data_IF_938045290168
#
_entry.id   IF_938045290168
#
_cell.length_a   1.000
_cell.length_b   1.000
_cell.length_c   1.000
_cell.angle_alpha   90.00
_cell.angle_beta   90.00
_cell.angle_gamma   90.00
#
_symmetry.space_group_name_H-M   'P 1'
#
loop_
_entity.id
_entity.type
_entity.pdbx_description
1 polymer ?
#
# COMPACT_ATOMS: atom_id res chain seq x y z
N UNK A 1 -9.78 -32.48 -31.76
CA UNK A 1 -11.00 -31.53 -31.19
C UNK A 1 -11.35 -30.45 -32.56
N UNK A 2 -12.40 -30.33 -33.32
CA UNK A 2 -12.65 -29.67 -34.38
C UNK A 2 -12.24 -27.53 -33.72
N UNK A 3 -11.37 -27.47 -33.87
CA UNK A 3 -11.16 -25.65 -33.47
C UNK A 3 -11.54 -24.99 -35.28
N UNK A 4 -12.03 -23.50 -34.89
CA UNK A 4 -12.06 -22.45 -35.79
C UNK A 4 -11.74 -21.53 -35.77
N UNK A 5 -11.12 -20.62 -36.93
CA UNK A 5 -10.29 -19.43 -36.72
C UNK A 5 -11.03 -18.32 -37.00
N UNK A 6 -10.86 -17.28 -35.79
CA UNK A 6 -11.53 -16.32 -35.77
C UNK A 6 -10.72 -15.20 -35.70
N UNK A 7 -11.01 -13.54 -36.33
CA UNK A 7 -10.64 -12.57 -36.19
C UNK A 7 -11.17 -12.13 -34.41
N UNK A 8 -9.93 -11.35 -33.57
CA UNK A 8 -11.10 -11.00 -32.44
C UNK A 8 -12.10 -9.77 -32.93
N UNK A 9 -12.18 -8.95 -33.23
CA UNK A 9 -13.35 -8.22 -34.05
C UNK A 9 -14.07 -8.60 -34.27
N UNK A 10 -14.39 -10.07 -35.09
CA UNK A 10 -15.63 -10.64 -35.52
C UNK A 10 -16.10 -11.47 -33.65
N UNK A 11 -15.63 -11.72 -33.01
CA UNK A 11 -15.99 -12.47 -31.75
C UNK A 11 -16.30 -11.11 -31.00
N UNK A 12 -15.59 -10.25 -31.11
CA UNK A 12 -15.82 -8.70 -29.81
C UNK A 12 -15.93 -7.36 -30.80
N UNK A 13 -17.24 -7.55 -31.15
CA UNK A 13 -17.26 -6.01 -31.87
C UNK A 13 -17.35 -4.89 -30.42
N UNK A 14 -16.89 -3.92 -30.70
CA UNK A 14 -16.66 -2.61 -30.53
C UNK A 14 -17.78 -1.68 -30.15
N UNK A 15 -17.77 -1.26 -29.46
CA UNK A 15 -18.59 0.20 -29.18
C UNK A 15 -17.54 1.51 -28.16
N UNK A 16 -18.12 2.58 -29.15
CA UNK A 16 -17.51 3.84 -28.50
C UNK A 16 -18.09 4.30 -27.00
N UNK A 17 -17.50 4.51 -26.11
CA UNK A 17 -18.01 4.56 -25.08
C UNK A 17 -18.38 6.15 -24.25
N UNK A 18 -18.52 6.87 -25.32
CA UNK A 18 -19.35 8.37 -25.90
C UNK A 18 -19.97 8.56 -24.97
N UNK A 19 -21.17 7.84 -25.33
CA UNK A 19 -22.67 8.16 -25.01
C UNK A 19 -22.81 8.05 -23.12
N UNK A 20 -21.64 7.20 -22.69
CA UNK A 20 -22.15 6.64 -21.18
C UNK A 20 -20.65 7.60 -20.41
N UNK A 21 -20.02 8.65 -21.16
CA UNK A 21 -19.57 9.08 -20.24
C UNK A 21 -19.71 10.31 -19.27
N UNK A 22 -18.93 10.27 -17.83
CA UNK A 22 -19.96 11.05 -16.60
C UNK A 22 -19.60 12.72 -17.21
N UNK A 23 -21.07 13.07 -16.94
CA UNK A 23 -20.98 14.24 -17.08
C UNK A 23 -20.35 15.35 -15.57
N UNK A 24 -20.03 14.77 -14.51
CA UNK A 24 -20.07 15.27 -13.44
C UNK A 24 -18.46 14.23 -12.44
N UNK A 25 -17.28 14.93 -11.65
CA UNK A 25 -16.22 14.44 -10.92
C UNK A 25 -17.03 13.94 -9.57
N UNK A 26 -18.19 14.45 -9.09
CA UNK A 26 -18.94 13.78 -7.90
C UNK A 26 -19.07 12.67 -7.44
N UNK A 27 -17.74 11.91 -7.09
CA UNK A 27 -17.90 10.23 -6.57
C UNK A 27 -18.17 10.18 -5.37
N UNK A 28 -19.01 9.77 -4.86
CA UNK A 28 -19.59 9.09 -3.34
C UNK A 28 -19.74 7.42 -3.32
N UNK A 29 -19.45 6.41 -2.25
CA UNK A 29 -19.79 5.57 -2.14
C UNK A 29 -21.24 5.12 -1.56
N UNK A 30 -21.79 6.22 -1.60
CA UNK A 30 -23.07 6.33 -1.48
C UNK A 30 -24.27 6.17 -2.46
N UNK A 31 -23.66 6.63 -3.99
CA UNK A 31 -24.15 6.32 -4.86
C UNK A 31 -24.56 5.40 -5.61
N UNK A 32 -24.73 5.03 -6.63
CA UNK A 32 -25.41 3.34 -7.05
C UNK A 32 -24.40 2.86 -8.56
N UNK A 33 -24.36 3.93 -9.10
CA UNK A 33 -23.82 3.43 -10.43
C UNK A 33 -21.55 3.65 -10.74
N UNK A 34 -21.26 2.57 -10.80
CA UNK A 34 -20.01 2.70 -10.55
C UNK A 34 -19.19 3.31 -11.80
N UNK A 35 -18.39 4.11 -11.77
CA UNK A 35 -17.62 4.60 -12.84
C UNK A 35 -16.58 4.39 -12.80
N UNK A 36 -16.17 3.44 -14.18
CA UNK A 36 -15.22 2.83 -14.68
C UNK A 36 -14.17 3.68 -15.47
N UNK A 37 -12.72 3.61 -15.30
CA UNK A 37 -11.51 4.13 -15.80
C UNK A 37 -10.88 2.77 -16.43
N UNK A 38 -10.24 3.32 -17.46
CA UNK A 38 -8.82 2.72 -18.01
C UNK A 38 -7.96 2.35 -17.32
N UNK A 39 -8.00 2.70 -16.09
CA UNK A 39 -6.21 2.90 -15.23
C UNK A 39 -6.06 1.66 -14.47
N UNK A 40 -5.65 1.09 -13.36
CA UNK A 40 -4.61 0.38 -12.25
C UNK A 40 -5.70 0.33 -11.70
N UNK A 41 -7.36 1.48 -11.16
CA UNK A 41 -8.12 1.80 -10.70
C UNK A 41 -8.81 1.75 -11.28
N UNK A 42 -9.24 -0.10 -11.84
CA UNK A 42 -10.39 -0.30 -12.83
C UNK A 42 -11.81 0.48 -12.10
N UNK A 43 -12.43 0.89 -11.16
CA UNK A 43 -13.49 1.50 -10.47
C UNK A 43 -13.18 2.80 -10.03
N UNK A 44 -13.40 4.18 -10.14
CA UNK A 44 -12.61 5.37 -9.73
C UNK A 44 -13.59 5.49 -8.68
N UNK A 45 -14.79 5.60 -8.76
CA UNK A 45 -15.97 5.77 -7.99
C UNK A 45 -17.35 5.40 -7.94
N UNK A 46 -18.45 5.39 -7.65
CA UNK A 46 -19.62 6.02 -7.57
C UNK A 46 -20.19 7.11 -8.19
N UNK A 47 -21.45 7.35 -9.15
CA UNK A 47 -21.86 8.59 -9.60
C UNK A 47 -23.52 8.65 -9.37
N UNK A 48 -24.13 9.45 -9.22
CA UNK A 48 -25.67 9.64 -8.93
C UNK A 48 -26.56 9.59 -10.18
N UNK A 49 -25.69 9.52 -11.02
CA UNK A 49 -26.67 10.21 -12.13
C UNK A 49 -26.90 9.03 -13.06
N UNK A 50 -28.47 9.31 -13.62
CA UNK A 50 -29.43 8.40 -14.12
C UNK A 50 -29.69 8.24 -15.58
N UNK A 51 -28.65 8.92 -16.24
CA UNK A 51 -28.79 9.01 -17.77
C UNK A 51 -27.82 8.44 -18.18
N UNK A 52 -27.28 7.93 -19.71
CA UNK A 52 -26.26 7.41 -20.01
C UNK A 52 -25.14 6.28 -19.19
N UNK A 53 -26.05 5.49 -18.37
CA UNK A 53 -25.45 4.33 -18.18
C UNK A 53 -25.85 3.06 -18.79
N UNK A 54 -24.81 2.51 -19.33
CA UNK A 54 -24.72 1.02 -20.21
C UNK A 54 -24.72 -0.38 -19.07
N UNK A 55 -25.59 -0.60 -19.78
CA UNK A 55 -26.71 -2.27 -19.13
C UNK A 55 -26.58 -3.43 -20.48
N UNK A 56 -25.92 -3.60 -21.48
CA UNK A 56 -26.27 -4.31 -22.31
C UNK A 56 -24.96 -5.12 -21.75
N UNK A 57 -25.23 -6.04 -20.76
CA UNK A 57 -24.27 -6.98 -20.27
C UNK A 57 -24.63 -8.40 -20.39
N UNK A 58 -23.01 -9.08 -20.31
CA UNK A 58 -21.77 -8.86 -19.95
C UNK A 58 -21.12 -8.06 -21.02
N UNK A 59 -19.94 -7.45 -20.36
CA UNK A 59 -18.90 -6.97 -21.93
C UNK A 59 -17.48 -7.00 -21.22
N UNK A 60 -16.78 -6.89 -22.24
CA UNK A 60 -15.10 -6.63 -21.63
C UNK A 60 -14.83 -5.33 -22.36
N UNK A 61 -14.19 -4.62 -21.00
CA UNK A 61 -13.82 -3.19 -21.23
C UNK A 61 -12.51 -3.43 -21.35
N UNK A 62 -12.02 -2.88 -22.72
CA UNK A 62 -10.78 -2.67 -23.39
C UNK A 62 -9.62 -1.53 -23.20
N UNK A 63 -8.87 -1.37 -22.47
CA UNK A 63 -7.40 -0.49 -22.66
C UNK A 63 -6.77 -0.14 -23.72
N UNK A 64 -7.25 0.84 -24.60
CA UNK A 64 -6.76 1.25 -26.11
C UNK A 64 -5.36 1.43 -26.14
N UNK A 65 -4.37 1.30 -24.86
CA UNK A 65 -3.01 2.07 -24.96
C UNK A 65 -2.64 0.72 -23.98
N UNK A 66 -2.95 0.30 -23.26
CA UNK A 66 -2.08 -0.78 -22.35
C UNK A 66 -2.96 -2.09 -22.94
N UNK A 67 -3.95 -2.68 -23.19
CA UNK A 67 -4.40 -3.74 -24.17
C UNK A 67 -4.78 -4.23 -23.02
N UNK A 68 -5.42 -3.64 -21.76
CA UNK A 68 -6.04 -4.25 -20.09
C UNK A 68 -6.87 -4.90 -20.56
N UNK A 69 -7.53 -5.22 -19.99
CA UNK A 69 -8.91 -5.85 -20.73
C UNK A 69 -9.67 -6.42 -18.45
N UNK A 70 -10.79 -5.87 -18.52
CA UNK A 70 -11.85 -6.21 -18.03
C UNK A 70 -13.37 -6.99 -17.71
N UNK A 71 -13.26 -8.12 -17.01
CA UNK A 71 -15.00 -8.54 -17.74
C UNK A 71 -16.22 -7.80 -16.82
N UNK A 72 -17.20 -7.18 -17.21
CA UNK A 72 -18.02 -6.49 -16.66
C UNK A 72 -19.31 -7.06 -16.38
N UNK A 73 -20.25 -7.52 -15.75
CA UNK A 73 -21.59 -7.63 -15.61
C UNK A 73 -22.73 -7.09 -14.63
N UNK A 74 -22.08 -5.74 -14.76
CA UNK A 74 -22.94 -4.48 -13.52
C UNK A 74 -22.76 -3.29 -14.57
N UNK A 75 -24.32 -3.10 -14.02
CA UNK A 75 -24.57 -1.10 -14.52
C UNK A 75 -23.51 -0.31 -14.37
N UNK A 76 -22.82 0.04 -15.45
CA UNK A 76 -21.84 1.37 -15.69
C UNK A 76 -21.58 2.26 -15.85
N UNK A 77 -21.54 3.43 -15.65
CA UNK A 77 -20.77 5.03 -16.41
C UNK A 77 -19.13 4.76 -16.45
N UNK A 78 -18.14 5.75 -17.73
CA UNK A 78 -16.97 5.48 -17.98
C UNK A 78 -16.64 7.11 -17.82
N UNK A 79 -15.39 6.73 -17.02
CA UNK A 79 -14.23 8.37 -16.97
C UNK A 79 -14.30 9.27 -18.22
N UNK A 80 -14.03 7.98 -19.12
CA UNK A 80 -13.51 8.94 -20.40
C UNK A 80 -13.62 8.10 -21.55
N UNK A 81 -13.09 8.37 -23.12
CA UNK A 81 -13.06 7.98 -24.06
C UNK A 81 -12.19 7.04 -24.54
N UNK A 82 -11.04 6.70 -23.70
CA UNK A 82 -9.67 6.29 -23.56
C UNK A 82 -9.76 4.20 -23.80
N UNK A 83 -11.11 4.15 -23.94
CA UNK A 83 -11.57 2.71 -23.64
C UNK A 83 -12.25 2.40 -24.60
N UNK A 84 -12.61 1.12 -24.82
CA UNK A 84 -13.36 0.25 -25.70
C UNK A 84 -14.42 -0.82 -24.91
N UNK A 85 -15.65 -0.52 -25.51
CA UNK A 85 -16.71 -1.28 -24.95
C UNK A 85 -16.78 -2.56 -25.97
N UNK A 86 -16.32 -3.49 -25.69
CA UNK A 86 -16.78 -5.06 -26.49
C UNK A 86 -17.46 -6.19 -25.80
N UNK A 87 -18.52 -6.03 -27.00
CA UNK A 87 -19.59 -6.99 -26.92
C UNK A 87 -19.21 -8.26 -27.20
N UNK A 88 -19.43 -9.15 -26.78
CA UNK A 88 -19.74 -10.42 -26.79
C UNK A 88 -20.14 -11.31 -27.93
N UNK A 89 -19.82 -11.71 -28.62
CA UNK A 89 -20.68 -12.39 -29.76
C UNK A 89 -21.06 -14.15 -29.10
N UNK A 90 -22.15 -13.86 -28.52
CA UNK A 90 -22.55 -15.05 -27.56
C UNK A 90 -22.82 -16.61 -28.50
N UNK A 91 -23.64 -16.30 -29.87
CA UNK A 91 -23.19 -17.47 -30.99
C UNK A 91 -21.89 -18.10 -31.10
N UNK A 92 -20.91 -17.47 -30.83
CA UNK A 92 -19.84 -17.87 -31.26
C UNK A 92 -18.88 -18.34 -29.83
N UNK A 93 -18.84 -17.47 -28.81
CA UNK A 93 -17.86 -17.95 -27.86
C UNK A 93 -18.66 -17.40 -26.69
N UNK A 94 -18.56 -17.92 -25.08
CA UNK A 94 -18.33 -18.03 -23.75
C UNK A 94 -17.85 -16.70 -23.86
N UNK A 95 -18.93 -16.07 -22.86
CA UNK A 95 -18.16 -14.41 -22.42
C UNK A 95 -16.79 -14.63 -21.54
N UNK A 96 -16.89 -15.53 -20.68
CA UNK A 96 -15.65 -16.03 -19.48
C UNK A 96 -14.55 -16.38 -20.38
N UNK A 97 -15.09 -17.36 -21.54
CA UNK A 97 -13.92 -18.30 -22.53
C UNK A 97 -13.46 -16.76 -23.31
N UNK A 98 -13.44 -16.27 -23.62
CA UNK A 98 -13.37 -15.11 -24.64
C UNK A 98 -12.43 -14.26 -23.57
N UNK A 99 -12.87 -13.67 -22.67
CA UNK A 99 -12.10 -12.90 -21.05
C UNK A 99 -11.10 -13.59 -21.18
N UNK A 100 -10.81 -15.08 -20.70
CA UNK A 100 -9.68 -15.33 -19.98
C UNK A 100 -8.91 -15.79 -21.49
N UNK A 101 -9.47 -16.25 -22.79
CA UNK A 101 -7.85 -16.24 -23.72
C UNK A 101 -7.53 -14.73 -23.79
N UNK A 102 -7.96 -13.60 -23.49
CA UNK A 102 -7.39 -12.36 -23.85
C UNK A 102 -6.86 -11.73 -22.68
N UNK A 103 -6.73 -12.48 -21.81
CA UNK A 103 -5.26 -12.66 -20.87
C UNK A 103 -4.15 -13.17 -20.67
N UNK A 104 -4.13 -14.16 -21.69
CA UNK A 104 -2.70 -14.68 -21.84
C UNK A 104 -2.04 -14.18 -23.68
N UNK A 105 -3.21 -13.12 -24.23
CA UNK A 105 -2.41 -12.77 -25.44
C UNK A 105 -1.34 -12.07 -24.86
N UNK A 106 -0.31 -12.31 -25.42
CA UNK A 106 1.04 -11.36 -25.80
C UNK A 106 1.16 -10.37 -26.49
N UNK A 107 1.19 -9.17 -26.67
CA UNK A 107 0.97 -8.26 -27.85
C UNK A 107 2.03 -6.76 -27.12
N UNK A 108 2.60 -6.62 -28.38
CA UNK A 108 3.99 -5.98 -28.25
C UNK A 108 3.48 -4.09 -28.41
N UNK A 109 3.87 -3.49 -27.15
CA UNK A 109 3.60 -2.26 -27.24
C UNK A 109 4.60 -1.12 -26.98
N UNK A 110 4.85 -1.56 -28.54
CA UNK A 110 6.34 -0.37 -28.56
C UNK A 110 5.81 0.84 -29.54
N UNK A 111 4.24 0.68 -29.89
CA UNK A 111 4.20 1.94 -30.58
C UNK A 111 2.69 2.70 -29.62
N UNK A 112 2.96 3.97 -29.01
CA UNK A 112 1.95 4.36 -28.36
C UNK A 112 0.74 4.83 -29.01
N UNK A 113 0.47 3.85 -29.53
CA UNK A 113 -1.38 3.80 -30.59
C UNK A 113 -2.25 3.69 -29.80
N UNK A 114 -3.72 3.99 -30.65
CA UNK A 114 -4.48 3.29 -30.12
C UNK A 114 -4.58 1.65 -30.63
N UNK A 115 -4.67 0.73 -29.78
CA UNK A 115 -4.45 -0.78 -30.78
C UNK A 115 -5.69 -1.17 -30.79
N UNK A 116 -6.76 -1.03 -30.46
CA UNK A 116 -7.85 -2.36 -30.99
C UNK A 116 -8.23 -2.23 -32.46
N UNK A 117 -8.66 -1.44 -33.18
CA UNK A 117 -8.71 -0.72 -34.32
C UNK A 117 -7.76 -1.27 -35.32
N UNK A 118 -6.37 -0.80 -35.21
CA UNK A 118 -5.26 -0.81 -36.44
C UNK A 118 -4.92 -2.34 -35.69
N UNK A 119 -5.06 -2.82 -34.80
CA UNK A 119 -4.29 -4.54 -34.43
C UNK A 119 -4.56 -5.27 -34.05
N UNK A 120 -4.86 -5.14 -32.62
CA UNK A 120 -5.39 -5.75 -31.74
C UNK A 120 -6.71 -7.12 -32.18
N UNK A 121 -7.76 -6.38 -32.43
CA UNK A 121 -9.11 -6.67 -33.57
C UNK A 121 -8.46 -7.37 -34.24
N UNK A 122 -7.73 -7.68 -35.02
CA UNK A 122 -7.06 -8.23 -36.26
C UNK A 122 -6.49 -9.86 -35.71
N UNK A 123 -6.06 -9.81 -34.61
CA UNK A 123 -5.82 -10.99 -33.89
C UNK A 123 -6.44 -12.43 -34.23
N UNK A 124 -5.84 -13.32 -34.74
CA UNK A 124 -5.95 -14.59 -34.97
C UNK A 124 -6.32 -15.26 -33.39
N UNK A 125 -7.79 -15.76 -33.55
CA UNK A 125 -7.78 -17.06 -32.08
C UNK A 125 -8.44 -18.21 -32.66
N UNK A 126 -7.82 -19.44 -32.38
CA UNK A 126 -8.70 -20.92 -32.78
C UNK A 126 -9.74 -20.93 -31.54
N UNK A 127 -10.89 -21.25 -31.82
CA UNK A 127 -11.92 -21.35 -31.23
C UNK A 127 -12.57 -22.85 -31.33
N UNK A 128 -12.95 -23.73 -29.69
CA UNK A 128 -13.75 -24.68 -30.18
C UNK A 128 -14.80 -24.82 -29.84
N UNK A 129 -16.00 -25.79 -30.06
CA UNK A 129 -17.09 -25.81 -29.75
C UNK A 129 -17.52 -25.45 -28.43
N UNK A 130 -18.70 -24.47 -28.09
CA UNK A 130 -19.19 -24.05 -27.23
C UNK A 130 -19.31 -25.05 -25.63
N UNK A 131 -19.42 -26.15 -26.14
CA UNK A 131 -19.29 -27.36 -25.23
C UNK A 131 -17.99 -27.12 -24.53
N UNK A 132 -17.02 -27.05 -25.42
CA UNK A 132 -15.63 -27.33 -24.80
C UNK A 132 -15.18 -26.35 -24.31
N UNK A 133 -15.66 -24.92 -24.80
CA UNK A 133 -15.37 -23.42 -23.98
C UNK A 133 -16.18 -23.85 -22.68
N UNK A 134 -17.47 -24.70 -22.45
CA UNK A 134 -17.74 -24.29 -21.13
C UNK A 134 -17.27 -25.09 -20.15
N UNK A 135 -16.55 -26.28 -21.04
CA UNK A 135 -16.13 -27.45 -19.69
C UNK A 135 -14.43 -26.64 -19.50
N UNK A 136 -13.48 -25.70 -20.40
CA UNK A 136 -12.67 -25.15 -20.59
C UNK A 136 -12.96 -23.71 -19.07
N UNK A 137 -14.12 -23.01 -19.29
CA UNK A 137 -14.36 -22.05 -18.31
C UNK A 137 -14.51 -22.49 -17.11
N UNK A 138 -15.05 -23.62 -16.82
CA UNK A 138 -15.99 -24.03 -15.72
C UNK A 138 -14.28 -25.16 -14.58
N UNK A 139 -13.22 -25.62 -15.28
CA UNK A 139 -11.59 -25.78 -15.12
C UNK A 139 -11.55 -24.55 -14.45
N UNK A 140 -10.83 -23.61 -15.23
CA UNK A 140 -10.46 -22.47 -14.59
C UNK A 140 -11.19 -21.72 -13.44
N UNK A 141 -12.35 -21.76 -13.56
CA UNK A 141 -13.33 -20.96 -12.87
C UNK A 141 -13.27 -21.65 -10.63
N UNK A 142 -13.30 -23.56 -11.26
CA UNK A 142 -12.86 -23.84 -10.30
C UNK A 142 -11.42 -24.13 -9.44
N UNK A 143 -10.66 -23.87 -10.22
CA UNK A 143 -8.94 -23.54 -10.02
C UNK A 143 -8.67 -22.02 -8.97
N UNK A 144 -9.76 -21.15 -9.94
CA UNK A 144 -9.58 -19.78 -9.53
C UNK A 144 -9.98 -19.69 -8.25
N UNK A 145 -11.52 -20.01 -7.74
CA UNK A 145 -12.23 -20.34 -6.90
C UNK A 145 -11.78 -20.77 -5.54
N UNK A 146 -10.72 -21.43 -5.50
CA UNK A 146 -10.10 -22.27 -4.90
C UNK A 146 -8.49 -21.26 -4.57
N UNK A 147 -7.74 -20.68 -5.43
CA UNK A 147 -6.84 -19.76 -5.31
C UNK A 147 -7.50 -18.43 -4.13
N UNK A 148 -8.34 -17.99 -4.83
CA UNK A 148 -8.78 -16.70 -3.97
C UNK A 148 -9.37 -17.00 -2.78
N UNK A 149 -9.62 -18.34 -2.33
CA UNK A 149 -9.77 -18.56 -0.91
C UNK A 149 -8.53 -18.77 0.02
N UNK A 150 -7.23 -19.04 -1.04
CA UNK A 150 -5.90 -18.88 -0.23
C UNK A 150 -5.81 -17.42 0.10
N UNK A 151 -5.92 -16.38 -1.19
CA UNK A 151 -5.27 -14.89 -0.65
C UNK A 151 -6.61 -14.39 0.08
N UNK A 152 -7.21 -14.81 0.30
CA UNK A 152 -8.43 -14.43 1.41
C UNK A 152 -7.87 -14.72 2.56
N UNK A 153 -7.27 -16.17 2.84
CA UNK A 153 -6.51 -16.61 3.87
C UNK A 153 -5.70 -15.97 3.99
N UNK A 154 -4.79 -15.50 3.17
CA UNK A 154 -3.54 -14.97 3.50
C UNK A 154 -3.85 -13.12 4.15
N UNK A 155 -4.76 -12.90 3.13
CA UNK A 155 -4.92 -11.48 3.58
C UNK A 155 -5.69 -11.34 4.96
N UNK A 156 -6.56 -12.02 5.15
CA UNK A 156 -6.84 -12.32 6.70
C UNK A 156 -5.77 -12.84 7.97
N UNK A 157 -4.37 -13.75 7.46
CA UNK A 157 -3.34 -13.82 8.43
C UNK A 157 -2.52 -12.57 8.42
N UNK A 158 -2.42 -12.01 7.34
CA UNK A 158 -1.84 -10.49 7.28
C UNK A 158 -2.31 -9.28 8.77
N UNK A 159 -3.44 -9.33 8.51
CA UNK A 159 -4.79 -8.40 8.80
C UNK A 159 -4.48 -9.03 10.61
N UNK A 160 -4.19 -10.23 11.24
CA UNK A 160 -4.29 -11.35 12.23
C UNK A 160 -2.72 -10.93 12.91
N UNK A 161 -1.68 -11.03 12.38
CA UNK A 161 -0.29 -10.58 12.45
C UNK A 161 0.14 -9.20 12.78
N UNK A 162 -0.72 -8.19 12.23
CA UNK A 162 -0.64 -6.84 12.73
C UNK A 162 -1.05 -6.59 14.32
N UNK A 163 -2.43 -7.09 14.34
CA UNK A 163 -2.78 -7.40 15.95
C UNK A 163 -2.24 -7.99 16.77
N UNK A 164 -1.42 -9.07 16.16
CA UNK A 164 -0.40 -9.83 17.43
C UNK A 164 0.77 -8.57 17.66
N UNK A 165 1.16 -8.39 16.91
CA UNK A 165 2.51 -7.52 16.78
C UNK A 165 1.80 -6.48 17.90
N UNK A 166 0.71 -5.21 17.88
CA UNK A 166 -0.16 -4.92 18.82
C UNK A 166 0.04 -5.41 20.71
N UNK A 167 -0.27 -6.87 20.72
CA UNK A 167 -0.68 -7.75 21.67
C UNK A 167 0.45 -7.99 22.19
N UNK A 168 1.63 -8.31 21.96
CA UNK A 168 3.17 -8.93 22.14
C UNK A 168 3.81 -7.33 22.82
N UNK A 169 3.37 -6.30 22.04
CA UNK A 169 4.06 -5.11 22.37
C UNK A 169 3.27 -4.77 23.83
N UNK A 170 1.88 -4.70 24.19
CA UNK A 170 1.47 -4.07 25.02
C UNK A 170 1.26 -5.66 26.35
N UNK A 171 1.45 -6.72 26.21
CA UNK A 171 1.65 -7.49 26.84
C UNK A 171 2.85 -7.10 27.85
N UNK A 172 4.17 -7.17 27.12
CA UNK A 172 5.04 -6.79 27.76
C UNK A 172 5.37 -5.68 28.82
N UNK A 173 4.55 -5.22 28.34
CA UNK A 173 4.74 -3.57 29.40
C UNK A 173 3.24 -3.79 30.27
N UNK A 174 2.65 -4.59 30.54
CA UNK A 174 1.49 -4.69 30.99
C UNK A 174 1.65 -4.68 32.98
N UNK A 175 2.52 -5.77 32.95
CA UNK A 175 2.79 -5.46 34.13
C UNK A 175 3.92 -5.17 34.96
N UNK A 176 4.66 -3.99 34.21
CA UNK A 176 5.49 -3.18 35.10
C UNK A 176 4.70 -2.19 35.94
N UNK A 177 4.86 -1.73 37.45
CA UNK A 177 4.38 -0.91 38.34
C UNK A 177 4.37 0.38 37.93
N UNK A 178 3.14 1.11 37.66
CA UNK A 178 3.03 2.67 37.75
C UNK A 178 4.10 3.26 38.57
N UNK A 179 4.51 3.51 39.47
CA UNK A 179 5.51 3.49 40.50
C UNK A 179 6.74 4.05 39.43
N UNK A 180 7.20 3.30 38.44
CA UNK A 180 8.21 3.31 37.58
C UNK A 180 7.94 4.36 36.36
N UNK A 181 7.29 4.51 36.11
CA UNK A 181 6.49 5.31 35.30
C UNK A 181 7.24 6.69 35.41
N UNK A 182 8.11 7.48 34.74
CA UNK A 182 8.81 8.94 34.76
C UNK A 182 8.75 9.74 33.69
N UNK A 183 8.44 10.57 33.73
CA UNK A 183 8.95 11.85 32.90
C UNK A 183 10.23 11.54 31.82
N UNK A 184 10.00 11.46 30.42
CA UNK A 184 10.75 10.68 29.21
C UNK A 184 12.24 11.74 30.02
N UNK A 185 12.10 12.93 29.98
CA UNK A 185 13.28 14.12 30.06
C UNK A 185 14.01 13.88 30.82
N UNK A 186 13.75 12.75 32.12
CA UNK A 186 14.42 12.23 33.01
C UNK A 186 15.78 11.34 32.27
N UNK A 187 15.50 10.57 31.19
CA UNK A 187 16.02 10.02 30.75
C UNK A 187 17.07 9.87 29.95
N UNK A 188 16.52 11.24 29.14
CA UNK A 188 17.67 12.24 28.01
C UNK A 188 18.69 12.45 28.07
N UNK A 189 19.29 12.01 26.81
CA UNK A 189 21.22 13.02 26.89
C UNK A 189 21.00 14.24 26.30
N UNK A 190 20.22 14.38 24.93
CA UNK A 190 19.72 15.48 24.42
C UNK A 190 18.25 15.67 24.28
N UNK A 191 17.96 17.12 25.11
CA UNK A 191 16.46 17.35 24.88
C UNK A 191 15.76 17.27 23.39
N UNK A 192 14.60 17.00 23.14
CA UNK A 192 13.50 17.15 22.04
C UNK A 192 14.11 18.49 20.83
N UNK A 193 14.80 18.24 19.70
CA UNK A 193 14.97 19.10 19.01
C UNK A 193 14.25 19.18 17.57
N UNK A 194 13.45 20.53 17.29
CA UNK A 194 12.49 20.66 15.79
C UNK A 194 13.56 20.36 14.61
N UNK A 195 13.24 19.93 13.53
CA UNK A 195 14.12 19.58 12.75
C UNK A 195 14.32 21.32 11.51
N UNK A 196 14.89 21.00 10.25
CA UNK A 196 15.14 21.84 10.11
C UNK A 196 14.05 22.04 8.89
N UNK A 197 13.83 23.55 8.34
CA UNK A 197 12.57 24.12 7.60
C UNK A 197 14.17 24.79 6.54
N UNK A 198 13.36 23.84 4.85
CA UNK A 198 14.03 24.54 4.06
C UNK A 198 13.08 24.67 3.05
N UNK A 199 12.97 25.80 2.56
CA UNK A 199 12.18 26.36 0.92
C UNK A 199 12.51 25.03 -0.44
N UNK A 200 11.64 24.82 -0.66
CA UNK A 200 11.57 23.74 -2.45
C UNK A 200 12.26 24.31 -3.18
N UNK A 201 13.48 25.63 -3.01
CA UNK A 201 14.29 25.91 -3.95
C UNK A 201 15.65 25.33 -3.39
N UNK A 202 15.58 24.82 -2.20
CA UNK A 202 16.77 24.08 -2.18
C UNK A 202 17.05 22.59 -2.32
N UNK A 203 15.89 22.10 -2.57
CA UNK A 203 15.93 20.26 -2.62
C UNK A 203 15.94 20.20 -4.16
N UNK A 204 16.30 19.12 -4.07
CA UNK A 204 17.31 18.37 -5.57
C UNK A 204 18.60 17.61 -5.21
N UNK A 205 19.30 18.44 -5.05
CA UNK A 205 20.58 17.82 -4.50
C UNK A 205 21.11 17.85 -2.98
N UNK A 206 21.88 17.48 -2.86
CA UNK A 206 23.29 17.89 -1.15
C UNK A 206 22.76 16.60 -0.27
N UNK A 207 22.58 16.90 1.04
CA UNK A 207 22.58 15.79 1.74
C UNK A 207 21.05 15.04 2.38
N UNK A 208 20.84 14.20 2.20
CA UNK A 208 19.50 13.69 2.89
C UNK A 208 18.75 13.78 3.97
N UNK A 209 17.59 14.33 3.80
CA UNK A 209 16.55 14.77 4.85
C UNK A 209 15.35 13.71 5.26
N UNK A 210 15.58 13.21 6.22
CA UNK A 210 14.08 12.53 6.22
C UNK A 210 13.38 12.93 7.07
N UNK A 211 12.00 12.99 6.53
CA UNK A 211 10.72 13.25 6.48
C UNK A 211 9.47 12.06 7.22
N UNK A 212 8.35 13.14 7.67
CA UNK A 212 7.51 12.32 8.38
C UNK A 212 6.75 10.96 7.34
N UNK A 213 7.25 10.66 6.35
CA UNK A 213 6.77 9.78 5.62
C UNK A 213 7.98 8.95 5.55
N UNK A 214 9.25 9.03 5.94
CA UNK A 214 10.35 8.40 6.28
C UNK A 214 10.43 7.20 7.55
N UNK A 215 9.09 6.70 7.77
CA UNK A 215 9.73 6.42 9.06
C UNK A 215 7.98 5.88 10.06
N UNK A 216 8.07 4.55 10.51
CA UNK A 216 6.97 4.26 11.35
C UNK A 216 7.50 3.11 12.33
N UNK A 217 6.43 2.49 12.96
CA UNK A 217 6.73 1.79 13.74
C UNK A 217 7.75 1.16 14.39
N UNK A 218 8.19 2.17 14.78
CA UNK A 218 9.58 2.19 15.63
C UNK A 218 11.27 2.28 14.61
N UNK A 219 10.80 2.06 13.20
CA UNK A 219 12.06 1.97 12.20
C UNK A 219 12.02 2.77 11.30
N UNK A 220 12.80 3.08 10.24
CA UNK A 220 12.96 4.17 9.18
C UNK A 220 12.66 2.93 8.00
N UNK A 221 11.79 3.63 7.13
CA UNK A 221 11.17 2.92 5.94
C UNK A 221 12.23 2.03 5.30
N UNK A 222 11.99 0.49 4.99
CA UNK A 222 13.15 -0.07 4.61
C UNK A 222 13.34 0.48 2.76
N UNK A 223 14.71 0.58 1.95
CA UNK A 223 14.91 1.40 1.24
C UNK A 223 14.26 2.89 1.12
N UNK A 224 14.49 3.17 1.78
CA UNK A 224 13.42 5.02 2.18
C UNK A 224 14.45 5.62 0.64
N UNK A 225 13.50 6.13 -0.23
CA UNK A 225 13.74 6.97 -1.33
C UNK A 225 14.35 8.63 -0.52
N UNK A 226 15.30 9.10 0.31
CA UNK A 226 15.47 10.26 0.64
C UNK A 226 15.74 11.50 -0.56
N UNK A 227 14.68 12.01 -0.05
CA UNK A 227 14.44 13.84 -0.70
C UNK A 227 16.20 14.46 -0.41
N UNK A 228 16.96 15.13 -1.29
CA UNK A 228 17.99 15.90 -0.95
C UNK A 228 17.89 17.36 -0.65
N UNK A 229 18.45 18.12 -0.06
CA UNK A 229 18.16 19.75 0.53
C UNK A 229 19.81 19.68 0.25
N UNK A 230 20.09 21.49 -0.17
CA UNK A 230 21.18 21.82 -0.25
C UNK A 230 21.63 22.77 1.08
N UNK A 231 22.40 22.36 1.81
CA UNK A 231 22.90 22.78 3.15
C UNK A 231 24.32 23.76 3.39
N UNK A 232 24.32 24.23 4.50
CA UNK A 232 25.35 24.69 5.04
C UNK A 232 25.98 23.11 6.17
N UNK A 233 27.46 23.80 5.79
CA UNK A 233 28.49 23.57 7.00
C UNK A 233 27.64 23.24 8.47
N UNK A 234 27.65 24.39 8.79
CA UNK A 234 26.66 24.87 10.24
C UNK A 234 25.66 24.08 10.51
N UNK A 235 24.80 24.34 9.52
CA UNK A 235 23.12 23.51 9.44
C UNK A 235 23.43 21.71 9.55
N UNK A 236 24.38 21.26 8.81
CA UNK A 236 24.68 19.93 9.09
C UNK A 236 25.04 19.85 10.19
N UNK A 237 26.12 20.00 10.87
CA UNK A 237 26.99 19.76 12.44
C UNK A 237 25.62 20.34 13.33
N UNK A 238 24.34 21.35 13.13
CA UNK A 238 23.24 21.10 14.11
C UNK A 238 22.14 20.38 14.03
N UNK A 239 21.99 19.64 12.57
CA UNK A 239 20.49 18.86 12.61
C UNK A 239 21.12 17.50 12.13
N UNK A 240 22.17 17.23 11.82
CA UNK A 240 22.53 15.45 11.72
C UNK A 240 22.08 15.13 12.54
N UNK A 241 21.40 13.52 11.85
CA UNK A 241 21.33 12.39 12.95
C UNK A 241 22.08 11.99 13.11
N UNK A 242 21.95 10.61 13.99
CA UNK A 242 23.49 10.42 14.81
C UNK A 242 22.24 8.47 15.49
N UNK A 243 23.38 8.02 15.15
CA UNK A 243 22.92 6.28 15.30
C UNK A 243 22.70 6.68 17.21
N UNK A 244 21.46 5.95 17.13
CA UNK A 244 20.85 5.98 18.58
C UNK A 244 19.74 7.23 19.08
N UNK A 245 19.58 8.24 17.85
CA UNK A 245 18.93 9.05 17.84
C UNK A 245 17.42 8.69 18.08
N UNK A 246 16.44 8.98 18.53
CA UNK A 246 15.12 8.95 18.36
C UNK A 246 14.37 9.94 17.43
N UNK A 247 13.23 9.50 16.38
CA UNK A 247 12.91 10.68 15.72
C UNK A 247 11.18 10.39 16.14
N UNK A 248 10.47 11.63 16.17
CA UNK A 248 8.66 11.73 16.58
C UNK A 248 8.62 12.61 15.52
N UNK A 249 7.38 12.26 14.86
CA UNK A 249 6.53 13.01 14.27
C UNK A 249 5.44 13.81 15.15
N UNK A 250 6.26 15.11 14.71
CA UNK A 250 5.39 16.69 15.89
C UNK A 250 4.45 17.35 14.78
N UNK A 251 4.35 16.68 13.68
CA UNK A 251 3.54 17.61 12.82
C UNK A 251 3.08 16.77 11.61
N UNK A 252 1.58 16.17 12.15
CA UNK A 252 0.79 15.63 11.23
C UNK A 252 -0.52 15.51 11.54
N UNK A 253 -1.80 14.64 10.96
CA UNK A 253 -2.84 13.96 11.28
C UNK A 253 -2.92 13.00 12.40
N UNK A 254 -3.79 13.41 13.32
CA UNK A 254 -3.68 12.78 14.43
C UNK A 254 -3.61 11.07 14.29
N UNK A 255 -3.71 10.64 12.86
CA UNK A 255 -3.47 9.16 12.79
C UNK A 255 -1.72 8.62 12.83
N UNK A 256 -0.84 9.54 12.51
CA UNK A 256 0.69 9.58 12.02
C UNK A 256 0.80 10.34 13.41
N UNK A 257 0.47 11.31 14.26
CA UNK A 257 1.14 12.10 14.88
C UNK A 257 1.75 10.95 16.30
N UNK A 258 3.08 11.60 16.40
CA UNK A 258 3.92 10.48 17.68
C UNK A 258 3.99 9.57 17.16
N UNK A 259 3.81 9.19 16.29
CA UNK A 259 4.95 7.62 15.90
C UNK A 259 6.54 7.94 15.85
N UNK A 260 7.52 7.08 16.23
CA UNK A 260 8.50 7.60 16.10
C UNK A 260 9.42 6.23 15.31
N UNK A 261 11.10 6.44 15.22
CA UNK A 261 11.46 5.66 14.64
C UNK A 261 12.94 5.64 15.83
N UNK A 262 14.03 4.87 15.79
CA UNK A 262 15.22 4.57 16.39
C UNK A 262 16.23 4.75 15.07
N UNK A 263 17.06 5.29 15.39
CA UNK A 263 18.21 5.72 14.27
C UNK A 263 19.20 4.61 14.34
N UNK A 264 18.89 3.14 13.51
CA UNK A 264 20.20 1.73 13.64
C UNK A 264 21.16 2.37 12.78
N UNK A 265 20.78 2.57 11.51
CA UNK A 265 22.07 3.01 10.62
C UNK A 265 22.15 4.11 9.72
N UNK A 266 23.00 4.84 9.54
CA UNK A 266 23.17 5.90 8.44
C UNK A 266 24.21 5.80 7.31
N UNK A 267 24.18 6.20 6.36
CA UNK A 267 24.94 5.85 4.93
C UNK A 267 25.78 6.70 4.98
N UNK A 268 25.21 7.88 5.33
CA UNK A 268 25.24 9.41 4.99
C UNK A 268 25.14 10.33 6.00
N UNK A 269 25.78 11.48 6.03
CA UNK A 269 25.05 12.99 7.15
C UNK A 269 23.69 13.15 6.97
N UNK A 270 22.78 12.95 7.56
CA UNK A 270 21.33 12.46 7.12
C UNK A 270 20.99 14.26 7.79
N UNK A 271 20.04 14.60 7.49
CA UNK A 271 19.13 15.77 8.52
C UNK A 271 17.53 15.18 8.75
N UNK A 272 16.78 16.26 9.70
CA UNK A 272 15.44 15.78 9.55
C UNK A 272 14.96 16.98 9.51
N UNK A 273 13.39 17.13 8.96
CA UNK A 273 12.91 18.04 8.46
C UNK A 273 11.92 18.76 9.65
N UNK A 274 11.44 19.98 9.74
CA UNK A 274 10.83 20.38 10.99
C UNK A 274 9.52 19.99 11.40
N UNK A 275 8.77 19.05 10.66
CA UNK A 275 7.92 18.13 11.05
C UNK A 275 7.99 16.95 11.92
N UNK A 276 9.54 16.78 11.60
CA UNK A 276 10.09 15.56 12.78
C UNK A 276 10.84 16.44 13.97
N UNK A 277 11.16 15.62 15.02
CA UNK A 277 11.69 16.38 16.33
C UNK A 277 12.43 14.98 16.22
N UNK A 278 13.76 15.23 17.12
CA UNK A 278 14.48 14.57 17.15
C UNK A 278 15.13 14.60 18.86
N UNK A 279 15.55 13.14 19.36
CA UNK A 279 15.98 13.39 20.83
C UNK A 279 17.28 12.48 21.54
N UNK A 280 17.46 12.21 22.22
CA UNK A 280 18.89 11.01 22.76
C UNK A 280 18.24 10.37 23.84
N UNK A 281 18.15 9.51 24.27
CA UNK A 281 18.34 8.71 25.39
C UNK A 281 19.72 8.31 26.00
N UNK A 282 19.61 8.57 27.30
CA UNK A 282 20.84 8.10 28.25
C UNK A 282 20.91 6.17 27.93
N UNK A 283 22.05 6.16 27.12
CA UNK A 283 22.09 4.51 27.74
C UNK A 283 22.51 3.92 29.01
N UNK A 284 22.62 4.88 29.48
CA UNK A 284 23.22 4.21 31.19
C UNK A 284 21.68 4.13 31.95
N UNK A 285 20.63 4.28 31.27
CA UNK A 285 19.87 4.71 32.13
C UNK A 285 18.78 3.88 31.19
N UNK A 286 18.54 3.73 30.26
CA UNK A 286 17.51 3.25 29.43
C UNK A 286 17.61 2.55 28.40
N UNK A 287 17.73 1.36 28.07
CA UNK A 287 17.55 0.24 26.65
C UNK A 287 16.87 1.20 25.72
N UNK A 288 17.91 1.67 24.53
CA UNK A 288 17.04 2.08 23.35
C UNK A 288 15.90 1.44 22.70
N UNK A 289 16.14 -0.19 22.30
CA UNK A 289 15.16 -0.73 22.23
C UNK A 289 14.06 -0.81 23.10
N UNK A 290 14.26 -1.01 24.18
CA UNK A 290 13.06 -1.26 25.00
C UNK A 290 12.28 -0.26 25.00
N UNK A 291 12.69 1.03 25.00
CA UNK A 291 12.22 3.04 24.69
C UNK A 291 11.24 2.44 23.46
N UNK A 292 12.31 2.15 22.65
CA UNK A 292 11.65 2.16 21.08
C UNK A 292 10.32 1.57 21.17
N UNK A 293 10.35 0.47 21.70
CA UNK A 293 9.17 -0.98 21.68
C UNK A 293 8.31 0.16 22.64
N UNK A 294 8.57 0.13 23.43
CA UNK A 294 7.36 0.94 24.48
C UNK A 294 6.56 2.36 23.47
N UNK A 295 7.28 3.09 22.94
CA UNK A 295 7.46 4.32 22.61
C UNK A 295 6.07 3.78 21.07
N UNK A 296 6.53 2.64 20.40
CA UNK A 296 5.35 1.93 19.29
C UNK A 296 4.32 1.61 19.94
N UNK A 297 4.09 1.23 21.52
CA UNK A 297 2.85 0.87 21.93
C UNK A 297 1.59 2.26 21.57
N UNK A 298 0.27 1.72 21.96
CA UNK A 298 -0.82 2.58 21.56
C UNK A 298 -0.65 3.47 23.21
N UNK A 299 -0.43 3.02 23.98
CA UNK A 299 -0.02 3.54 25.60
C UNK A 299 0.87 4.89 24.96
N UNK A 300 2.34 4.46 25.11
CA UNK A 300 3.72 5.28 24.45
C UNK A 300 3.37 6.21 23.82
N UNK A 301 2.68 5.99 22.50
CA UNK A 301 1.98 6.71 21.89
C UNK A 301 1.33 7.83 22.48
N UNK A 302 -0.08 7.52 23.37
CA UNK A 302 -1.02 7.93 23.71
C UNK A 302 -0.34 9.21 24.65
N UNK A 303 0.87 8.92 25.30
CA UNK A 303 1.46 9.53 26.36
C UNK A 303 2.38 10.39 25.63
N UNK A 304 2.91 10.43 23.91
CA UNK A 304 3.30 11.91 23.24
C UNK A 304 2.24 12.56 23.07
N UNK A 305 1.31 11.80 22.56
CA UNK A 305 -0.01 13.38 21.91
C UNK A 305 -1.05 13.38 22.33
N UNK A 306 -1.26 13.15 23.80
CA UNK A 306 -2.09 13.51 24.81
C UNK A 306 -2.46 15.14 24.99
N UNK A 307 -1.53 15.80 24.64
CA UNK A 307 -1.50 17.09 24.94
C UNK A 307 -1.62 18.27 23.51
N UNK A 308 -1.77 16.92 22.83
CA UNK A 308 -1.50 17.65 21.10
C UNK A 308 -2.11 18.56 21.01
N UNK A 309 -1.81 20.30 19.82
CA UNK A 309 -2.81 20.94 19.69
C UNK A 309 -3.46 20.58 18.15
N UNK A 310 -4.86 20.20 18.25
CA UNK A 310 -5.71 19.71 17.12
C UNK A 310 -5.65 20.93 16.14
N UNK A 311 -5.42 21.40 14.83
CA UNK A 311 -5.81 22.57 13.68
C UNK A 311 -6.92 21.48 12.47
N UNK A 312 -7.44 22.31 11.67
CA UNK A 312 -8.53 21.70 10.52
C UNK A 312 -8.09 20.42 10.19
N UNK A 313 -6.76 20.20 9.48
CA UNK A 313 -6.47 18.99 9.09
C UNK A 313 -5.03 18.78 9.72
N UNK A 314 -4.94 18.95 10.57
CA UNK A 314 -3.37 19.01 11.17
C UNK A 314 -3.22 18.64 12.87
N UNK A 315 -2.41 17.95 13.34
CA UNK A 315 -2.23 18.27 14.86
C UNK A 315 -0.60 18.17 15.04
N UNK A 316 -0.34 18.97 16.05
CA UNK A 316 0.82 19.01 16.60
C UNK A 316 1.46 18.64 18.41
N UNK A 317 2.34 18.52 18.25
CA UNK A 317 2.86 18.40 19.61
C UNK A 317 4.58 19.08 19.65
N UNK A 318 4.95 19.47 21.06
CA UNK A 318 5.63 20.36 21.52
C UNK A 318 7.04 19.49 22.03
N UNK A 319 7.76 20.15 21.95
CA UNK A 319 9.42 19.92 23.17
C UNK A 319 8.62 19.21 24.52
N UNK A 320 7.78 20.10 24.99
CA UNK A 320 7.77 19.52 26.82
C UNK A 320 6.59 18.58 26.73
N UNK A 321 5.63 18.26 25.53
CA UNK A 321 5.18 17.23 25.45
C UNK A 321 6.05 15.70 25.26
N UNK A 322 6.68 15.52 24.38
CA UNK A 322 7.57 14.64 24.53
C UNK A 322 8.23 14.22 25.54
N UNK A 323 8.97 15.81 26.52
CA UNK A 323 9.64 15.82 27.20
C UNK A 323 9.32 14.74 28.68
N UNK A 324 7.70 15.34 28.46
CA UNK A 324 6.86 14.79 29.65
C UNK A 324 6.28 13.46 29.44
N UNK A 325 6.09 13.79 28.14
CA UNK A 325 5.64 11.69 28.34
C UNK A 325 6.18 10.69 29.14
N UNK A 326 5.54 10.02 29.82
CA UNK A 326 5.33 8.60 31.12
C UNK A 326 6.12 7.60 30.05
N UNK A 327 7.10 6.96 30.33
CA UNK A 327 7.71 5.77 30.37
C UNK A 327 8.32 5.20 31.35
N UNK A 328 7.82 3.71 31.34
CA UNK A 328 8.35 2.96 32.33
C UNK A 328 9.56 2.85 32.35
N UNK A 329 10.70 2.78 33.66
CA UNK A 329 12.24 2.62 33.85
C UNK A 329 12.24 1.77 35.13
N UNK A 330 12.25 0.36 34.73
CA UNK A 330 13.12 -0.71 35.63
C UNK A 330 14.54 -0.10 36.23
N UNK A 331 14.62 -0.05 37.03
CA UNK A 331 16.06 0.20 37.52
C UNK A 331 16.96 -0.62 37.22
N UNK A 332 17.05 -1.94 36.57
CA UNK A 332 17.94 -2.89 35.90
C UNK A 332 17.93 -2.43 34.99
N UNK A 333 18.94 -2.19 33.23
CA UNK A 333 18.96 -2.37 32.31
C UNK A 333 19.02 -3.83 31.88
N UNK A 334 19.22 -4.77 32.55
CA UNK A 334 19.22 -6.46 32.22
C UNK A 334 17.58 -6.53 32.36
N UNK A 335 16.67 -6.28 33.16
CA UNK A 335 15.96 -6.45 33.21
C UNK A 335 14.85 -5.57 31.84
N UNK A 336 15.25 -4.59 30.96
CA UNK A 336 14.96 -3.62 30.08
C UNK A 336 15.46 -4.45 29.23
N UNK A 337 16.54 -4.87 28.78
CA UNK A 337 17.16 -5.63 27.73
C UNK A 337 16.03 -6.84 27.28
N UNK A 338 16.20 -7.78 28.55
CA UNK A 338 15.35 -9.09 28.95
C UNK A 338 14.01 -9.03 27.92
N UNK A 339 13.26 -8.01 28.29
CA UNK A 339 11.99 -7.16 27.79
C UNK A 339 11.92 -7.32 26.34
N UNK A 340 12.98 -6.21 25.87
CA UNK A 340 13.34 -6.16 24.38
C UNK A 340 13.67 -6.93 23.62
N UNK A 341 14.51 -8.02 24.04
CA UNK A 341 14.29 -9.37 23.52
C UNK A 341 13.28 -10.56 23.15
N UNK A 342 12.98 -10.58 23.93
CA UNK A 342 11.77 -11.21 23.97
C UNK A 342 10.77 -10.61 23.01
N UNK A 343 9.66 -9.43 22.84
CA UNK A 343 9.34 -8.23 22.17
C UNK A 343 10.17 -8.68 20.67
N UNK A 344 11.14 -8.31 20.54
CA UNK A 344 12.49 -8.71 19.21
C UNK A 344 12.19 -10.17 18.58
N UNK A 345 11.92 -11.24 19.80
CA UNK A 345 12.03 -12.44 19.00
C UNK A 345 10.88 -12.71 18.62
N UNK A 346 9.43 -12.04 18.87
CA UNK A 346 8.00 -12.52 18.42
C UNK A 346 7.95 -11.55 17.29
N UNK A 347 8.71 -10.40 17.21
CA UNK A 347 8.88 -9.48 15.83
C UNK A 347 9.20 -10.55 14.64
N UNK A 348 10.63 -10.85 15.43
CA UNK A 348 11.15 -11.13 13.91
C UNK A 348 10.67 -12.42 13.29
N UNK A 349 10.07 -13.29 14.21
CA UNK A 349 8.82 -14.44 14.02
C UNK A 349 7.70 -13.92 13.08
N UNK A 350 6.97 -12.74 13.20
CA UNK A 350 6.04 -12.36 12.61
C UNK A 350 6.72 -11.25 11.33
N UNK A 351 7.55 -10.92 11.33
CA UNK A 351 8.24 -10.31 10.12
C UNK A 351 8.96 -11.43 8.85
N UNK A 352 9.20 -12.88 9.49
CA UNK A 352 9.39 -14.12 8.10
C UNK A 352 7.92 -14.35 7.74
N UNK A 353 7.02 -14.39 8.71
CA UNK A 353 5.58 -14.74 8.22
C UNK A 353 5.08 -13.46 6.90
N UNK A 354 5.34 -12.27 7.21
CA UNK A 354 4.81 -11.36 6.62
C UNK A 354 5.61 -11.43 4.91
N UNK A 355 7.17 -11.68 5.23
CA UNK A 355 7.99 -12.34 4.18
C UNK A 355 7.45 -13.32 3.23
N UNK A 356 6.75 -14.03 4.20
CA UNK A 356 6.41 -15.77 3.53
C UNK A 356 4.79 -15.05 3.12
N UNK A 357 4.08 -14.71 3.32
CA UNK A 357 3.03 -13.98 2.91
C UNK A 357 2.73 -13.34 1.63
N UNK A 358 4.08 -12.48 1.46
CA UNK A 358 4.06 -11.37 0.24
C UNK A 358 4.55 -12.18 -0.94
N UNK A 359 5.47 -13.41 -0.83
CA UNK A 359 5.58 -14.53 -1.44
C UNK A 359 5.14 -14.90 -1.76
N UNK A 360 3.81 -15.62 -1.32
CA UNK A 360 2.76 -16.45 -1.51
C UNK A 360 1.98 -15.41 -2.78
N UNK A 361 1.29 -14.28 -2.33
CA UNK A 361 0.83 -13.14 -3.52
C UNK A 361 1.78 -13.29 -4.36
N UNK A 362 2.66 -13.01 -4.99
CA UNK A 362 3.42 -13.29 -5.43
C UNK A 362 3.43 -14.57 -6.58
N UNK A 363 3.60 -15.71 -5.68
CA UNK A 363 2.87 -16.81 -6.14
C UNK A 363 1.89 -17.32 -6.84
N UNK A 364 0.56 -16.70 -5.98
CA UNK A 364 -0.62 -16.99 -6.93
C UNK A 364 -0.78 -16.19 -7.79
N UNK A 365 0.04 -15.29 -8.18
CA UNK A 365 -0.23 -14.13 -9.51
C UNK A 365 0.17 -15.20 -10.47
N UNK A 366 1.48 -15.72 -9.96
CA UNK A 366 1.86 -16.51 -10.86
C UNK A 366 1.08 -17.67 -11.27
N UNK A 367 0.77 -18.54 -10.46
CA UNK A 367 -0.64 -19.86 -10.97
C UNK A 367 -1.56 -19.34 -11.28
N UNK A 368 -2.16 -18.08 -11.87
CA UNK A 368 -2.98 -17.91 -12.19
C UNK A 368 -3.00 -17.85 -13.97
N UNK A 369 -1.94 -17.26 -14.37
CA UNK A 369 -1.19 -17.29 -15.63
C UNK A 369 -0.98 -18.53 -15.89
N UNK A 370 -0.52 -19.10 -15.12
CA UNK A 370 -0.07 -20.71 -15.30
C UNK A 370 -1.34 -21.42 -16.04
N UNK A 371 -2.33 -21.29 -14.86
CA UNK A 371 -4.05 -22.20 -15.04
C UNK A 371 -4.28 -21.82 -16.17
N UNK A 372 -4.29 -20.24 -16.65
CA UNK A 372 -5.01 -19.78 -18.12
C UNK A 372 -3.69 -20.49 -19.03
N UNK A 373 -2.80 -20.69 -19.38
CA UNK A 373 -2.14 -20.82 -20.24
C UNK A 373 -2.22 -22.15 -20.36
N UNK A 374 -2.18 -22.92 -19.38
CA UNK A 374 -2.42 -24.48 -19.43
C UNK A 374 -3.76 -24.98 -19.88
N UNK A 375 -4.95 -23.90 -19.70
CA UNK A 375 -6.24 -24.21 -20.00
C UNK A 375 -6.56 -23.96 -21.51
N UNK A 376 -5.61 -22.94 -21.93
CA UNK A 376 -5.33 -22.85 -23.35
C UNK A 376 -4.53 -23.80 -24.70
N UNK A 377 -3.52 -23.80 -23.67
CA UNK A 377 -2.94 -24.94 -24.45
C UNK A 377 -2.96 -26.39 -25.01
N UNK A 378 -3.84 -26.86 -24.19
CA UNK A 378 -4.44 -28.36 -24.39
C UNK A 378 -5.59 -28.31 -25.49
#
# INVERSE_FOLDING_TARGET
>A
MQYTEYELGELLPFEQPTAYIVKSTDYSDAYATPVLTAGKSFILGKTNETDGIFDQLPVIIFDDFTTATQFVNFRFKVKSSAMKILHINTDLVIPKYIFYRLQIIQFDHSTHKRYWIQSYSKIKVSIPSLDEQSRIVSRIDELFSELDKAVDTLNTTKEQLAVYRQAVLKDAFSNIPREMYKPLKLVMEEMPQNGLYKSKSFYGEGNPILRIDGFYDGEVVPNYEYKRVRLKAEEIKKYALHIGDIVVNRVNSMSYLGKCALIRNLEEPTIFESNVMRFRLDKQQIDLEYAMYYLSTSFGRHELIKNAKQAVNQASINQTDVGNALIPIPKDLEAQRNIAQKISAHIAVCNNIDQGIDTAFAQADAMRQSILKQAFEE
#
